data_IF_501255263393
#
_entry.id   IF_501255263393
#
_cell.length_a   1.000
_cell.length_b   1.000
_cell.length_c   1.000
_cell.angle_alpha   90.00
_cell.angle_beta   90.00
_cell.angle_gamma   90.00
#
_symmetry.space_group_name_H-M   'P 1'
#
loop_
_entity.id
_entity.type
_entity.pdbx_description
1 polymer ?
#
# COMPACT_ATOMS: atom_id res chain seq x y z
N UNK A 1 -65.07 60.08 -36.35
CA UNK A 1 -64.93 61.45 -36.02
C UNK A 1 -63.54 62.30 -35.50
N UNK A 2 -62.51 62.76 -36.51
CA UNK A 2 -62.32 63.32 -36.68
C UNK A 2 -61.34 63.85 -35.72
N UNK A 3 -59.89 64.78 -36.20
CA UNK A 3 -59.41 64.92 -36.71
C UNK A 3 -57.64 65.48 -36.11
N UNK A 4 -57.10 65.08 -37.71
CA UNK A 4 -55.55 65.18 -38.11
C UNK A 4 -55.70 67.03 -37.20
N UNK A 5 -54.61 67.20 -37.07
CA UNK A 5 -53.82 68.33 -37.43
C UNK A 5 -52.19 68.23 -37.41
N UNK A 6 -51.68 68.53 -38.33
CA UNK A 6 -49.82 68.28 -38.92
C UNK A 6 -49.31 70.00 -38.39
N UNK A 7 -48.10 69.98 -38.46
CA UNK A 7 -47.45 71.21 -37.96
C UNK A 7 -47.42 72.77 -38.37
N UNK A 8 -46.83 73.56 -37.99
CA UNK A 8 -46.15 74.48 -39.18
C UNK A 8 -44.61 74.50 -38.26
N UNK A 9 -43.65 74.30 -39.64
CA UNK A 9 -41.98 74.19 -40.18
C UNK A 9 -41.80 75.74 -39.84
N UNK A 10 -40.38 75.73 -39.95
CA UNK A 10 -39.70 76.76 -39.78
C UNK A 10 -38.84 77.80 -38.65
N UNK A 11 -37.47 77.58 -38.70
CA UNK A 11 -36.33 78.68 -39.79
C UNK A 11 -35.25 78.54 -38.66
N UNK A 12 -34.61 78.32 -39.42
CA UNK A 12 -33.05 77.95 -39.44
C UNK A 12 -32.52 79.33 -38.88
N UNK A 13 -31.71 79.54 -37.94
CA UNK A 13 -30.43 80.61 -37.70
C UNK A 13 -29.27 79.26 -36.97
N UNK A 14 -28.22 79.77 -37.51
CA UNK A 14 -26.92 79.14 -37.74
C UNK A 14 -26.45 80.16 -36.35
N UNK A 15 -25.98 78.89 -35.84
CA UNK A 15 -25.21 79.33 -34.32
C UNK A 15 -23.76 78.34 -34.58
N UNK A 16 -22.58 78.88 -34.58
CA UNK A 16 -21.54 78.23 -34.44
C UNK A 16 -20.80 78.56 -32.93
N UNK A 17 -20.97 77.69 -31.99
CA UNK A 17 -20.22 77.95 -31.15
C UNK A 17 -19.24 76.82 -30.89
N UNK A 18 -18.23 77.30 -30.93
CA UNK A 18 -16.84 76.88 -30.71
C UNK A 18 -16.80 76.76 -29.10
N UNK A 19 -17.39 75.15 -28.91
CA UNK A 19 -17.31 74.74 -27.48
C UNK A 19 -15.45 74.59 -27.26
N UNK A 20 -15.34 74.64 -25.79
CA UNK A 20 -13.33 74.62 -25.88
C UNK A 20 -13.62 73.16 -26.08
N UNK A 21 -11.97 72.58 -27.00
CA UNK A 21 -11.50 71.43 -26.94
C UNK A 21 -11.64 71.09 -25.53
N UNK A 22 -12.03 69.43 -25.32
CA UNK A 22 -12.31 68.71 -24.32
C UNK A 22 -10.19 68.18 -24.33
N UNK A 23 -9.66 68.30 -23.26
CA UNK A 23 -8.40 68.26 -23.04
C UNK A 23 -8.61 66.50 -22.71
N UNK A 24 -7.95 65.41 -23.21
CA UNK A 24 -8.36 63.92 -22.64
C UNK A 24 -7.99 63.96 -21.40
N UNK A 25 -9.11 63.16 -20.22
CA UNK A 25 -9.00 63.46 -19.41
C UNK A 25 -7.67 61.75 -19.26
N UNK A 26 -7.18 62.09 -18.99
CA UNK A 26 -6.25 61.23 -18.84
C UNK A 26 -6.83 60.35 -16.53
N UNK A 27 -7.16 59.03 -17.74
CA UNK A 27 -7.70 57.89 -16.84
C UNK A 27 -6.97 58.02 -15.66
N UNK A 28 -6.89 58.60 -14.55
CA UNK A 28 -6.11 58.77 -13.01
C UNK A 28 -5.91 56.80 -12.76
N UNK A 29 -5.23 56.29 -13.12
CA UNK A 29 -5.29 55.03 -12.14
C UNK A 29 -5.48 54.56 -10.65
N UNK A 30 -6.63 54.36 -10.69
CA UNK A 30 -7.21 54.00 -9.34
C UNK A 30 -6.27 53.16 -8.62
N UNK A 31 -4.93 52.66 -8.31
CA UNK A 31 -4.23 51.91 -7.84
C UNK A 31 -3.28 52.31 -7.34
N UNK A 32 -2.74 51.59 -6.08
CA UNK A 32 -1.61 52.28 -5.30
C UNK A 32 0.20 52.84 -6.08
N UNK A 33 0.67 53.38 -5.75
CA UNK A 33 1.95 53.46 -6.65
C UNK A 33 2.68 52.70 -6.90
N UNK A 34 3.11 52.47 -7.99
CA UNK A 34 3.84 51.32 -8.47
C UNK A 34 5.49 51.26 -6.95
N UNK A 35 5.72 52.40 -6.71
CA UNK A 35 6.47 52.44 -5.22
C UNK A 35 5.76 51.68 -3.97
N UNK A 36 5.14 51.80 -3.65
CA UNK A 36 3.81 51.66 -2.55
C UNK A 36 3.43 49.88 -2.80
N UNK A 37 3.11 49.65 -3.70
CA UNK A 37 3.19 48.24 -4.26
C UNK A 37 4.56 47.28 -4.28
N UNK A 38 5.87 47.30 -4.80
CA UNK A 38 7.27 47.46 -4.41
C UNK A 38 7.07 47.77 -3.19
N UNK A 39 7.07 48.52 -2.18
CA UNK A 39 7.68 48.91 -0.79
C UNK A 39 6.69 47.31 -0.02
N UNK A 40 5.67 47.31 -0.28
CA UNK A 40 4.63 46.29 0.69
C UNK A 40 5.20 44.37 -0.27
N UNK A 41 5.49 44.51 -1.35
CA UNK A 41 5.99 43.16 -1.37
C UNK A 41 7.59 42.78 -1.88
N UNK A 42 8.29 43.90 -0.99
CA UNK A 42 9.16 43.77 -1.05
C UNK A 42 10.34 42.82 0.18
N UNK A 43 9.75 42.91 1.30
CA UNK A 43 9.56 41.75 2.34
C UNK A 43 9.57 40.06 1.44
N UNK A 44 8.48 40.24 1.03
CA UNK A 44 8.13 38.74 0.78
C UNK A 44 9.27 38.59 -0.33
N UNK A 45 9.36 39.03 -0.98
CA UNK A 45 10.10 38.90 -2.27
C UNK A 45 11.59 38.34 -1.79
N UNK A 46 11.84 39.59 -1.16
CA UNK A 46 13.79 39.33 -0.23
C UNK A 46 13.45 37.95 0.48
N UNK A 47 12.57 37.19 1.01
CA UNK A 47 12.56 36.01 2.09
C UNK A 47 12.44 34.97 0.81
N UNK A 48 11.83 35.04 -0.37
CA UNK A 48 11.51 34.00 -1.53
C UNK A 48 12.73 34.46 -2.23
N UNK A 49 13.80 35.31 -2.40
CA UNK A 49 15.24 35.20 -2.90
C UNK A 49 15.96 34.56 -2.19
N UNK A 50 16.14 34.96 -0.56
CA UNK A 50 16.98 34.07 -0.11
C UNK A 50 16.92 32.92 0.34
N UNK A 51 15.70 32.21 0.74
CA UNK A 51 15.42 30.90 1.07
C UNK A 51 14.91 29.83 -0.09
N UNK A 52 14.39 30.59 -1.49
CA UNK A 52 14.07 29.76 -2.39
C UNK A 52 15.29 30.33 -3.66
N UNK A 53 15.24 31.45 -4.04
CA UNK A 53 15.65 31.59 -5.35
C UNK A 53 17.48 30.99 -5.00
N UNK A 54 17.88 31.73 -3.98
CA UNK A 54 19.42 31.57 -3.49
C UNK A 54 19.82 29.99 -3.43
N UNK A 55 18.71 29.13 -3.19
CA UNK A 55 19.20 27.77 -2.66
C UNK A 55 19.17 26.89 -4.43
N UNK A 56 18.60 27.35 -5.19
CA UNK A 56 18.16 26.49 -6.11
C UNK A 56 19.16 27.36 -7.14
N UNK A 57 19.62 28.25 -7.29
CA UNK A 57 20.14 28.64 -8.10
C UNK A 57 22.04 28.00 -7.32
N UNK A 58 22.11 28.24 -6.36
CA UNK A 58 23.06 27.80 -5.34
C UNK A 58 23.83 25.92 -6.26
N UNK A 59 22.45 25.15 -5.68
CA UNK A 59 22.31 24.01 -6.08
C UNK A 59 22.55 23.53 -8.05
N UNK A 60 22.27 24.74 -8.26
CA UNK A 60 22.46 24.49 -10.17
C UNK A 60 23.97 24.73 -10.54
N UNK A 61 24.34 25.74 -9.86
CA UNK A 61 25.91 25.71 -10.09
C UNK A 61 26.39 24.79 -9.52
N UNK A 62 26.61 24.68 -8.26
CA UNK A 62 26.86 23.32 -7.60
C UNK A 62 26.68 21.78 -7.97
N UNK A 63 25.80 21.82 -9.09
CA UNK A 63 25.82 20.26 -9.99
C UNK A 63 26.61 20.60 -11.00
N UNK A 64 27.59 21.49 -11.44
CA UNK A 64 28.22 21.51 -12.86
C UNK A 64 29.91 21.42 -11.99
N UNK A 65 29.90 21.31 -10.84
CA UNK A 65 31.06 20.61 -9.90
C UNK A 65 31.05 19.22 -9.32
N UNK A 66 32.46 19.11 -9.65
CA UNK A 66 32.66 17.80 -8.63
C UNK A 66 32.20 16.92 -7.29
N UNK A 67 32.58 15.91 -6.48
CA UNK A 67 32.11 15.58 -5.57
C UNK A 67 32.13 16.32 -4.18
N UNK A 68 33.40 17.35 -3.79
CA UNK A 68 33.43 18.23 -2.80
C UNK A 68 33.86 19.66 -3.69
N UNK A 69 33.20 20.59 -2.85
CA UNK A 69 33.50 22.07 -3.32
C UNK A 69 33.56 22.08 -4.45
N UNK A 70 34.11 23.88 -5.14
CA UNK A 70 33.92 24.17 -6.17
C UNK A 70 35.40 24.00 -7.29
N UNK A 71 36.15 22.65 -6.75
CA UNK A 71 37.24 22.46 -6.93
C UNK A 71 37.31 22.43 -8.40
N UNK A 72 36.63 21.05 -8.78
CA UNK A 72 36.68 20.33 -10.43
C UNK A 72 35.17 20.77 -10.80
N UNK A 73 35.28 21.33 -12.09
CA UNK A 73 34.32 21.51 -13.06
C UNK A 73 34.17 20.79 -13.80
N UNK A 74 33.06 19.38 -13.74
CA UNK A 74 32.94 18.71 -14.58
C UNK A 74 31.01 19.09 -15.37
N UNK A 75 31.09 20.07 -15.86
CA UNK A 75 29.99 20.45 -16.76
C UNK A 75 28.55 19.51 -16.21
N UNK A 76 28.62 19.21 -17.20
CA UNK A 76 27.33 18.09 -17.21
C UNK A 76 27.49 16.61 -17.06
N UNK A 77 28.57 16.25 -16.44
CA UNK A 77 29.39 14.77 -16.03
C UNK A 77 28.18 14.70 -14.99
N UNK A 78 28.16 15.11 -13.78
CA UNK A 78 26.88 14.68 -12.96
C UNK A 78 25.60 14.08 -13.23
N UNK A 79 25.40 15.14 -14.63
CA UNK A 79 23.93 14.76 -14.87
C UNK A 79 23.93 13.34 -16.21
N UNK A 80 25.12 13.17 -16.62
CA UNK A 80 25.40 12.08 -17.08
C UNK A 80 24.94 10.69 -16.11
N UNK A 81 25.97 10.78 -15.67
CA UNK A 81 25.88 9.68 -14.30
C UNK A 81 24.42 9.48 -13.81
N UNK A 82 23.90 10.67 -13.84
CA UNK A 82 22.10 9.96 -13.52
C UNK A 82 21.71 8.94 -14.30
N UNK A 83 21.96 9.07 -15.66
CA UNK A 83 21.50 8.40 -16.46
C UNK A 83 22.50 6.92 -16.86
N UNK A 84 24.15 6.74 -16.13
CA UNK A 84 24.55 5.75 -16.45
C UNK A 84 25.04 4.93 -15.30
N UNK A 85 24.70 5.36 -14.16
CA UNK A 85 24.79 4.56 -12.94
C UNK A 85 23.60 3.77 -12.56
N UNK A 86 23.90 2.22 -12.91
CA UNK A 86 22.89 1.19 -12.32
C UNK A 86 21.63 1.45 -10.99
N UNK A 87 22.92 2.10 -9.92
CA UNK A 87 22.13 2.53 -8.40
C UNK A 87 21.20 3.57 -8.84
N UNK A 88 21.62 4.58 -9.79
CA UNK A 88 20.63 6.03 -9.78
C UNK A 88 19.18 5.43 -11.09
N UNK A 89 19.92 4.45 -11.97
CA UNK A 89 18.86 4.12 -12.94
C UNK A 89 17.54 3.15 -12.22
N UNK A 90 18.07 2.35 -11.25
CA UNK A 90 17.12 1.91 -9.75
C UNK A 90 16.27 2.55 -9.28
N UNK A 91 16.33 3.81 -8.89
CA UNK A 91 16.12 5.04 -8.04
C UNK A 91 15.39 5.81 -9.27
N UNK A 92 15.24 5.82 -10.44
CA UNK A 92 14.33 6.52 -11.72
C UNK A 92 13.58 5.65 -11.74
N UNK A 93 13.46 4.27 -11.69
CA UNK A 93 12.31 3.00 -11.95
C UNK A 93 11.75 3.45 -11.56
N UNK A 94 12.11 3.25 -9.72
CA UNK A 94 10.67 3.26 -8.73
C UNK A 94 10.25 4.43 -9.18
N UNK A 95 10.69 5.79 -9.13
CA UNK A 95 9.85 7.38 -8.92
C UNK A 95 9.29 6.99 -10.04
N UNK A 96 9.04 6.44 -11.36
CA UNK A 96 8.25 6.19 -12.56
C UNK A 96 7.14 5.08 -11.94
N UNK A 97 7.47 4.14 -11.41
CA UNK A 97 6.15 2.81 -10.39
C UNK A 97 5.79 3.80 -9.64
N UNK A 98 6.20 5.04 -8.85
CA UNK A 98 5.72 5.97 -7.64
C UNK A 98 4.54 6.63 -8.70
N UNK A 99 5.39 7.58 -9.38
CA UNK A 99 4.43 8.37 -10.29
C UNK A 99 2.99 7.96 -10.85
N UNK A 100 3.64 7.31 -11.48
CA UNK A 100 2.08 6.05 -12.21
C UNK A 100 0.79 5.59 -10.68
N UNK A 101 1.60 4.70 -10.25
CA UNK A 101 1.16 3.81 -9.37
C UNK A 101 -0.14 5.05 -7.89
N UNK A 102 0.93 4.94 -7.31
CA UNK A 102 0.34 5.66 -6.55
C UNK A 102 -0.66 6.71 -6.53
N UNK A 103 -0.67 8.32 -7.23
CA UNK A 103 -2.09 8.52 -8.00
C UNK A 103 -2.95 7.92 -8.50
N UNK A 104 -2.65 6.89 -8.97
CA UNK A 104 -3.88 6.27 -9.64
C UNK A 104 -4.64 5.76 -8.22
N UNK A 105 -4.21 4.77 -7.57
CA UNK A 105 -4.71 4.15 -6.76
C UNK A 105 -5.49 5.18 -5.11
N UNK A 106 -4.59 6.73 -5.23
CA UNK A 106 -5.13 7.42 -4.21
C UNK A 106 -6.52 8.35 -4.80
N UNK A 107 -6.36 8.26 -6.16
CA UNK A 107 -7.22 9.14 -6.60
C UNK A 107 -8.88 8.34 -6.90
N UNK A 108 -8.32 7.18 -7.30
CA UNK A 108 -9.80 5.96 -7.11
C UNK A 108 -10.01 5.49 -5.59
N UNK A 109 -9.48 5.45 -4.58
CA UNK A 109 -10.06 5.20 -3.48
C UNK A 109 -10.69 6.61 -3.06
N UNK A 110 -9.93 7.67 -2.57
CA UNK A 110 -10.63 8.67 -3.09
C UNK A 110 -11.95 8.74 -3.42
N UNK A 111 -11.73 8.85 -4.75
CA UNK A 111 -13.30 8.83 -5.07
C UNK A 111 -13.96 7.60 -5.02
N UNK A 112 -14.03 6.68 -4.59
CA UNK A 112 -14.99 5.53 -4.00
C UNK A 112 -15.43 6.04 -2.53
N UNK A 113 -14.13 6.53 -2.38
CA UNK A 113 -14.48 6.57 -0.48
C UNK A 113 -15.84 8.47 -0.74
N UNK A 114 -15.52 9.35 -1.36
CA UNK A 114 -16.06 10.45 -1.40
C UNK A 114 -17.91 9.83 -2.11
N UNK A 115 -17.89 9.27 -3.43
CA UNK A 115 -18.99 8.30 -3.59
C UNK A 115 -20.30 7.38 -2.64
N UNK A 116 -19.59 6.95 -1.61
CA UNK A 116 -19.85 6.36 -0.41
C UNK A 116 -20.55 7.14 0.57
N UNK A 117 -19.35 7.81 0.64
CA UNK A 117 -19.89 9.02 1.65
C UNK A 117 -21.15 9.50 1.69
N UNK A 118 -21.53 9.80 0.33
CA UNK A 118 -23.16 10.75 0.01
C UNK A 118 -23.55 10.03 0.61
N UNK A 119 -24.13 8.33 0.73
CA UNK A 119 -25.31 7.55 0.79
C UNK A 119 -25.10 7.42 2.21
N UNK A 120 -23.89 7.60 2.70
CA UNK A 120 -23.93 6.82 4.69
C UNK A 120 -24.83 8.27 5.55
N UNK A 121 -25.70 7.76 6.29
CA UNK A 121 -26.06 8.46 7.42
C UNK A 121 -24.85 9.09 8.67
N UNK A 122 -24.14 8.49 8.51
CA UNK A 122 -22.45 8.98 9.64
C UNK A 122 -21.84 9.40 8.39
N UNK A 123 -21.81 9.74 7.69
CA UNK A 123 -20.80 10.55 6.93
C UNK A 123 -19.57 11.34 7.39
N UNK A 124 -20.01 11.93 8.02
CA UNK A 124 -18.93 13.16 8.82
C UNK A 124 -17.31 12.20 9.79
N UNK A 125 -18.32 11.23 10.58
CA UNK A 125 -17.53 10.61 11.16
C UNK A 125 -16.33 9.49 10.16
N UNK A 126 -17.16 8.98 9.15
CA UNK A 126 -16.54 7.89 8.21
C UNK A 126 -15.36 9.12 7.90
N UNK A 127 -15.57 10.47 7.32
CA UNK A 127 -14.86 11.09 6.78
C UNK A 127 -13.77 11.40 7.90
N UNK A 128 -14.01 11.99 8.78
CA UNK A 128 -12.96 12.15 9.68
C UNK A 128 -12.02 10.66 10.24
N UNK A 129 -13.05 9.47 10.29
CA UNK A 129 -11.92 8.42 10.41
C UNK A 129 -10.29 8.05 9.12
N UNK A 130 -11.41 8.33 8.56
CA UNK A 130 -10.75 8.49 6.74
C UNK A 130 -9.69 9.06 6.81
N UNK A 131 -9.56 10.46 7.21
CA UNK A 131 -8.77 11.74 6.89
C UNK A 131 -7.74 11.53 8.10
N UNK A 132 -7.85 11.09 9.05
CA UNK A 132 -7.25 11.07 10.47
C UNK A 132 -5.74 10.58 10.10
N UNK A 133 -5.48 9.57 9.34
CA UNK A 133 -3.94 9.29 9.06
C UNK A 133 -3.53 10.40 8.70
N UNK A 134 -3.73 11.34 7.90
CA UNK A 134 -2.79 12.34 7.16
C UNK A 134 -2.57 13.68 8.09
N UNK A 135 -3.33 13.17 9.49
CA UNK A 135 -2.61 14.18 10.74
C UNK A 135 -1.38 13.63 11.84
N UNK A 136 -0.75 12.66 10.91
CA UNK A 136 -0.02 11.75 11.77
C UNK A 136 1.24 12.25 10.74
N UNK A 137 2.26 12.62 11.13
CA UNK A 137 3.60 12.66 10.42
C UNK A 137 4.11 11.73 9.76
N UNK A 138 4.67 11.71 8.74
CA UNK A 138 5.02 10.77 7.51
C UNK A 138 5.99 10.02 8.31
N UNK A 139 6.88 10.51 9.25
CA UNK A 139 7.87 9.33 9.92
C UNK A 139 7.58 8.27 10.93
N UNK A 140 6.54 9.32 11.52
CA UNK A 140 5.52 8.49 12.36
C UNK A 140 5.04 6.87 11.85
N UNK A 141 3.92 7.43 10.61
CA UNK A 141 3.39 6.43 9.73
C UNK A 141 4.84 5.72 8.78
N UNK A 142 6.05 6.22 8.98
CA UNK A 142 6.72 5.14 8.44
C UNK A 142 7.22 4.02 9.12
N UNK A 143 7.27 4.34 10.99
CA UNK A 143 7.66 3.22 11.85
C UNK A 143 6.15 2.76 11.95
N UNK A 144 4.76 3.12 12.01
CA UNK A 144 3.80 2.54 11.90
C UNK A 144 4.02 1.11 11.02
N UNK A 145 3.72 1.34 9.80
CA UNK A 145 3.94 0.68 8.69
C UNK A 145 5.19 -0.40 8.95
N UNK A 146 6.31 -0.12 9.09
CA UNK A 146 7.27 -1.07 9.58
C UNK A 146 7.26 -1.75 10.24
N UNK A 147 6.36 -1.58 11.29
CA UNK A 147 5.56 -2.64 12.83
C UNK A 147 4.40 -3.28 12.14
N UNK A 148 3.78 -3.01 11.29
CA UNK A 148 2.31 -3.59 10.60
C UNK A 148 3.01 -4.61 9.50
N UNK A 149 4.05 -4.56 9.07
CA UNK A 149 4.87 -5.20 8.09
C UNK A 149 5.60 -6.31 8.08
N UNK A 150 5.73 -6.02 9.91
CA UNK A 150 6.94 -7.12 10.65
C UNK A 150 6.33 -8.49 10.02
N UNK A 151 7.40 -9.35 9.73
CA UNK A 151 7.54 -10.81 9.08
C UNK A 151 6.97 -11.47 9.90
N UNK A 152 6.90 -11.44 11.30
CA UNK A 152 6.41 -12.59 12.66
C UNK A 152 4.79 -12.33 12.38
N UNK A 153 4.05 -13.48 12.05
CA UNK A 153 2.38 -13.10 12.50
C UNK A 153 2.26 -12.42 13.52
N UNK A 154 3.02 -13.36 14.74
CA UNK A 154 3.08 -12.63 16.80
C UNK A 154 2.97 -10.81 16.63
N UNK A 155 4.10 -10.48 15.54
CA UNK A 155 3.80 -9.14 15.88
C UNK A 155 3.50 -7.93 14.70
N UNK A 156 3.38 -8.62 12.96
CA UNK A 156 2.97 -7.73 12.51
C UNK A 156 1.76 -7.80 11.69
N UNK A 157 0.80 -6.82 12.11
CA UNK A 157 -0.72 -6.65 11.71
C UNK A 157 -0.82 -7.59 10.04
N UNK A 158 0.19 -7.25 9.12
CA UNK A 158 -0.40 -7.77 8.07
C UNK A 158 -0.23 -8.95 7.78
N UNK A 159 0.75 -10.10 8.34
CA UNK A 159 0.90 -11.17 8.17
C UNK A 159 -0.15 -11.89 9.12
N UNK A 160 -0.41 -11.38 10.57
CA UNK A 160 -1.20 -11.97 11.34
C UNK A 160 -2.78 -12.32 10.78
N UNK A 161 -3.19 -11.07 10.10
CA UNK A 161 -4.19 -11.32 9.02
C UNK A 161 -4.50 -12.46 7.82
N UNK A 162 -3.12 -12.26 7.62
CA UNK A 162 -2.80 -13.42 5.97
C UNK A 162 -2.89 -14.55 6.62
N UNK A 163 -2.44 -14.81 8.04
CA UNK A 163 -1.84 -16.13 8.27
C UNK A 163 -3.20 -16.65 8.98
N UNK A 164 -4.43 -15.53 9.98
CA UNK A 164 -5.41 -16.24 9.99
C UNK A 164 -6.77 -16.43 9.12
N UNK A 165 -6.18 -16.11 8.18
CA UNK A 165 -7.24 -16.13 7.07
C UNK A 165 -6.74 -17.46 5.96
N UNK A 166 -5.65 -17.62 6.31
CA UNK A 166 -4.68 -18.79 5.35
C UNK A 166 -5.14 -20.22 6.46
N UNK A 167 -5.58 -19.57 7.77
CA UNK A 167 -5.36 -20.88 8.61
C UNK A 167 -6.97 -20.99 8.58
N UNK A 168 -8.12 -20.25 8.11
CA UNK A 168 -9.58 -20.39 7.82
C UNK A 168 -9.64 -21.60 6.54
N UNK A 169 -8.73 -21.73 5.79
CA UNK A 169 -8.46 -22.26 4.97
C UNK A 169 -7.86 -23.95 4.98
N UNK A 170 -6.57 -23.78 5.48
CA UNK A 170 -5.61 -25.02 5.87
C UNK A 170 -6.30 -25.56 7.72
N UNK A 171 -6.42 -26.35 7.57
CA UNK A 171 -6.75 -27.40 8.62
C UNK A 171 -4.94 -28.03 8.72
N UNK A 172 -4.49 -27.70 8.32
CA UNK A 172 -3.26 -28.49 8.94
C UNK A 172 -2.12 -27.26 9.84
N UNK A 173 -1.51 -27.71 10.96
CA UNK A 173 -0.21 -27.37 11.91
C UNK A 173 0.25 -27.63 11.42
N UNK A 174 1.33 -27.04 10.73
CA UNK A 174 2.30 -27.48 10.12
C UNK A 174 3.75 -27.82 11.28
N UNK A 175 4.21 -28.98 10.93
CA UNK A 175 5.32 -29.78 11.99
C UNK A 175 6.72 -29.73 11.22
N UNK A 176 7.55 -28.83 10.70
CA UNK A 176 8.36 -28.70 9.72
C UNK A 176 9.35 -29.25 10.88
N UNK A 177 10.76 -30.35 9.64
CA UNK A 177 11.41 -31.12 10.35
C UNK A 177 10.82 -32.28 11.42
N UNK A 178 9.93 -32.34 11.61
CA UNK A 178 8.75 -33.33 12.10
C UNK A 178 9.18 -34.65 10.69
N UNK A 179 9.49 -36.07 11.49
CA UNK A 179 9.26 -37.14 11.06
C UNK A 179 9.10 -37.99 11.58
N UNK A 180 8.97 -39.38 10.88
CA UNK A 180 8.61 -40.87 11.04
C UNK A 180 10.22 -41.25 12.17
N UNK A 181 9.52 -41.61 13.31
CA UNK A 181 10.60 -42.48 14.13
C UNK A 181 11.17 -43.64 12.72
N UNK A 182 12.75 -43.70 12.69
CA UNK A 182 13.05 -44.78 11.78
C UNK A 182 13.70 -46.00 12.93
N UNK A 183 13.38 -46.97 11.75
CA UNK A 183 13.90 -48.25 12.83
C UNK A 183 13.14 -49.10 12.18
N UNK A 184 12.92 -50.76 12.53
CA UNK A 184 12.34 -52.19 11.93
C UNK A 184 11.50 -52.23 12.94
N UNK A 185 11.44 -51.49 13.95
CA UNK A 185 10.28 -51.96 15.04
C UNK A 185 8.97 -50.55 14.45
N UNK A 186 9.21 -49.73 13.93
CA UNK A 186 8.60 -48.69 14.00
C UNK A 186 7.54 -48.84 12.91
N UNK A 187 6.29 -48.52 13.41
CA UNK A 187 4.74 -49.09 12.72
C UNK A 187 5.01 -48.44 11.29
N UNK A 188 5.47 -47.03 11.06
CA UNK A 188 5.41 -46.03 9.90
C UNK A 188 6.57 -45.75 8.95
N UNK A 189 6.19 -45.59 8.07
CA UNK A 189 7.86 -45.06 7.20
C UNK A 189 7.46 -44.05 6.35
N UNK A 190 8.63 -43.07 6.10
CA UNK A 190 8.65 -41.70 5.26
C UNK A 190 7.84 -42.95 3.81
N UNK A 191 7.00 -41.59 3.29
CA UNK A 191 6.67 -42.04 2.00
C UNK A 191 6.18 -40.57 1.18
N UNK A 192 6.53 -40.56 0.18
CA UNK A 192 6.51 -38.78 -0.77
C UNK A 192 5.83 -37.84 0.18
N UNK A 193 7.29 -37.59 0.90
CA UNK A 193 7.05 -36.51 1.98
C UNK A 193 5.99 -36.19 3.11
N UNK A 194 5.41 -37.64 3.24
CA UNK A 194 4.26 -37.96 4.36
C UNK A 194 4.96 -39.05 4.99
N UNK A 195 3.43 -39.38 6.37
CA UNK A 195 4.32 -40.65 7.14
C UNK A 195 3.08 -41.66 6.63
N UNK A 196 3.48 -42.82 6.25
CA UNK A 196 2.47 -43.90 6.31
C UNK A 196 2.60 -45.06 6.90
N UNK A 197 1.70 -45.68 7.21
CA UNK A 197 1.57 -47.30 8.01
C UNK A 197 2.19 -48.10 7.38
N UNK A 198 3.18 -48.68 7.97
CA UNK A 198 3.37 -50.20 6.93
C UNK A 198 3.35 -51.66 6.70
N UNK A 199 2.40 -51.42 7.54
CA UNK A 199 0.60 -52.40 7.42
C UNK A 199 -0.15 -51.97 7.26
N UNK A 200 -1.24 -52.27 6.32
CA UNK A 200 -2.35 -52.03 6.63
C UNK A 200 -3.05 -52.98 7.61
N UNK A 201 -3.95 -51.65 8.22
CA UNK A 201 -4.72 -51.28 10.15
C UNK A 201 -6.15 -51.59 9.82
N UNK A 202 -6.69 -52.48 10.52
CA UNK A 202 -7.91 -52.91 10.80
C UNK A 202 -8.97 -52.00 11.62
N UNK A 203 -10.30 -51.72 11.95
CA UNK A 203 -10.77 -51.39 13.05
C UNK A 203 -10.59 -52.07 14.21
N UNK A 204 -10.90 -51.43 15.66
CA UNK A 204 -10.40 -52.34 16.52
C UNK A 204 -9.43 -52.47 17.23
N UNK A 205 -7.99 -51.87 16.68
CA UNK A 205 -7.21 -51.62 16.48
C UNK A 205 -6.08 -50.23 16.74
N UNK A 206 -5.40 -49.31 17.78
CA UNK A 206 -5.18 -48.38 17.71
C UNK A 206 -3.98 -48.10 17.21
N UNK A 207 -4.31 -47.07 15.84
CA UNK A 207 -2.79 -47.10 15.23
C UNK A 207 -1.73 -46.43 16.21
N UNK A 208 -0.97 -46.23 15.52
CA UNK A 208 0.43 -45.48 16.52
C UNK A 208 1.55 -45.36 15.68
N UNK A 209 1.17 -43.70 15.83
CA UNK A 209 1.95 -42.91 14.67
C UNK A 209 3.14 -42.06 15.80
N UNK A 210 4.53 -42.78 15.74
CA UNK A 210 5.39 -41.47 16.47
C UNK A 210 6.74 -40.93 15.73
N UNK A 211 6.63 -39.40 16.32
CA UNK A 211 7.07 -38.78 15.27
C UNK A 211 7.88 -38.08 16.02
N UNK A 212 9.16 -37.90 15.38
CA UNK A 212 10.46 -37.07 15.75
C UNK A 212 11.23 -35.86 15.56
N UNK A 213 11.47 -35.02 15.74
CA UNK A 213 12.09 -34.20 15.65
C UNK A 213 11.58 -32.89 15.31
N UNK A 214 10.53 -32.97 16.60
CA UNK A 214 9.44 -31.63 16.24
C UNK A 214 10.28 -30.78 17.05
N UNK A 215 10.03 -29.48 16.45
CA UNK A 215 11.27 -27.98 17.47
C UNK A 215 10.44 -27.75 18.70
N UNK A 216 10.80 -27.23 19.66
CA UNK A 216 10.15 -26.56 20.38
C UNK A 216 9.59 -25.46 20.34
N UNK A 217 9.69 -24.82 19.22
CA UNK A 217 8.69 -23.26 18.95
C UNK A 217 7.69 -23.88 18.27
N UNK A 218 7.77 -25.14 17.77
CA UNK A 218 6.41 -25.23 16.60
C UNK A 218 5.67 -26.35 17.69
N UNK A 219 5.80 -26.34 18.99
CA UNK A 219 4.43 -26.90 19.43
C UNK A 219 3.75 -26.57 20.38
N UNK A 220 2.36 -26.83 19.69
CA UNK A 220 1.42 -26.40 20.23
C UNK A 220 1.71 -25.86 21.67
N UNK A 221 0.97 -24.44 22.10
CA UNK A 221 0.67 -24.37 23.68
C UNK A 221 -0.43 -25.46 24.28
N UNK A 222 -0.85 -25.38 23.35
CA UNK A 222 -2.40 -26.16 24.11
C UNK A 222 -2.26 -27.93 23.86
N UNK A 223 -0.82 -28.40 23.10
CA UNK A 223 -0.29 -29.67 23.23
C UNK A 223 -0.77 -30.54 24.97
N UNK A 224 -1.34 -31.45 24.65
CA UNK A 224 -1.79 -32.23 25.93
C UNK A 224 -0.76 -33.90 26.06
N UNK A 225 -0.78 -34.14 26.79
CA UNK A 225 -0.11 -35.48 26.77
C UNK A 225 -0.93 -36.47 25.99
N UNK A 226 0.29 -37.19 25.47
CA UNK A 226 -0.28 -38.31 24.43
C UNK A 226 -1.29 -38.86 24.78
N UNK A 227 -2.56 -39.47 24.62
CA UNK A 227 -3.43 -40.82 24.97
C UNK A 227 -3.54 -41.43 23.80
N UNK A 228 -3.98 -43.37 24.11
CA UNK A 228 -3.75 -43.57 23.21
C UNK A 228 -5.29 -43.98 23.05
N UNK A 229 -6.41 -43.67 21.94
CA UNK A 229 -7.70 -43.92 22.09
C UNK A 229 -8.31 -44.99 22.66
N UNK A 230 -8.96 -45.62 23.20
CA UNK A 230 -9.83 -46.92 23.40
C UNK A 230 -11.00 -46.96 22.62
N UNK A 231 -11.45 -47.52 22.02
CA UNK A 231 -12.74 -48.03 21.60
C UNK A 231 -13.17 -48.70 19.88
N UNK A 232 -14.45 -48.23 19.47
CA UNK A 232 -14.84 -49.62 18.51
C UNK A 232 -14.36 -48.51 16.85
N UNK A 233 -14.25 -48.79 15.95
CA UNK A 233 -13.40 -48.14 15.10
C UNK A 233 -12.27 -47.85 14.80
N UNK A 234 -11.79 -47.22 13.39
CA UNK A 234 -10.17 -46.96 13.00
C UNK A 234 -9.77 -45.70 13.59
N UNK A 235 -8.94 -46.15 15.11
CA UNK A 235 -8.09 -44.46 15.60
C UNK A 235 -7.23 -44.69 15.73
N UNK A 236 -6.66 -43.61 16.23
CA UNK A 236 -4.84 -43.83 16.85
C UNK A 236 -4.25 -42.46 17.52
N UNK A 237 -3.23 -42.40 17.75
CA UNK A 237 -2.62 -41.00 18.10
C UNK A 237 -1.29 -40.97 17.64
N UNK A 238 -1.14 -39.38 16.87
CA UNK A 238 0.27 -38.85 16.58
C UNK A 238 0.74 -38.28 17.90
N UNK A 239 2.10 -38.67 17.77
CA UNK A 239 2.69 -38.11 19.00
C UNK A 239 4.09 -37.90 18.98
N UNK A 240 4.49 -36.55 19.67
CA UNK A 240 6.35 -36.56 19.31
C UNK A 240 6.88 -37.62 20.62
N UNK A 241 7.28 -38.74 19.94
CA UNK A 241 8.25 -39.50 20.43
C UNK A 241 9.00 -39.60 21.24
N UNK A 242 9.52 -38.38 22.32
CA UNK A 242 10.53 -38.11 23.25
C UNK A 242 10.27 -37.54 24.75
N UNK A 243 11.15 -38.32 25.26
CA UNK A 243 11.06 -38.63 26.51
C UNK A 243 12.38 -37.21 26.96
N UNK A 244 12.06 -36.21 27.80
CA UNK A 244 12.63 -35.91 27.90
C UNK A 244 13.61 -35.51 28.91
N UNK A 245 14.69 -36.11 29.44
CA UNK A 245 15.63 -36.61 30.24
C UNK A 245 16.07 -38.13 30.23
N UNK A 246 15.17 -38.84 29.19
CA UNK A 246 15.41 -40.31 28.61
C UNK A 246 15.04 -40.98 29.67
N UNK A 247 14.73 -42.38 28.83
CA UNK A 247 14.13 -43.49 29.78
C UNK A 247 12.81 -43.44 29.48
N UNK A 248 12.63 -43.68 28.31
CA UNK A 248 11.76 -43.22 27.65
C UNK A 248 11.55 -44.44 26.35
N UNK A 249 10.55 -45.34 26.23
CA UNK A 249 10.27 -46.27 24.85
C UNK A 249 10.33 -45.67 23.88
N UNK A 250 10.95 -46.19 22.87
CA UNK A 250 11.03 -45.71 21.50
C UNK A 250 9.88 -46.31 20.49
N UNK A 251 8.79 -45.83 20.34
CA UNK A 251 7.82 -46.02 19.27
C UNK A 251 6.48 -46.33 20.42
N UNK A 252 6.41 -46.14 21.60
CA UNK A 252 5.39 -46.76 22.88
C UNK A 252 5.34 -44.90 23.45
N UNK A 253 3.77 -44.94 23.75
CA UNK A 253 3.55 -43.68 24.17
C UNK A 253 3.72 -43.82 25.70
N UNK A 254 4.35 -42.36 25.99
CA UNK A 254 5.17 -42.54 27.98
C UNK A 254 4.09 -41.35 28.30
N UNK A 255 3.56 -41.53 29.45
CA UNK A 255 3.18 -40.79 30.08
C UNK A 255 3.82 -39.30 30.37
N UNK A 256 5.09 -38.76 29.53
CA UNK A 256 5.24 -37.56 29.56
C UNK A 256 5.16 -36.95 28.72
N UNK A 257 4.96 -37.41 27.53
CA UNK A 257 4.71 -37.35 25.83
C UNK A 257 3.43 -36.65 25.38
N UNK A 258 4.10 -35.78 24.56
CA UNK A 258 3.05 -34.75 23.68
C UNK A 258 2.37 -35.36 22.11
N UNK A 259 0.63 -35.31 22.66
CA UNK A 259 0.00 -35.42 21.47
C UNK A 259 0.98 -33.96 20.43
N UNK A 260 0.35 -34.46 18.89
CA UNK A 260 0.26 -33.72 18.13
C UNK A 260 -0.86 -33.09 17.56
N UNK A 261 -0.87 -31.94 17.98
CA UNK A 261 -2.85 -30.94 17.80
C UNK A 261 -3.24 -30.91 15.92
N UNK A 262 -3.65 -31.20 15.49
CA UNK A 262 -4.19 -30.04 14.49
C UNK A 262 -3.20 -30.74 13.05
N UNK A 263 -3.30 -32.00 13.36
CA UNK A 263 -2.14 -32.94 11.53
C UNK A 263 -3.78 -33.30 11.25
N UNK A 264 -3.42 -33.72 9.93
CA UNK A 264 -4.46 -33.99 9.23
C UNK A 264 -3.95 -35.70 8.81
N UNK A 265 -5.33 -36.71 8.97
CA UNK A 265 -4.61 -38.02 8.91
C UNK A 265 -5.74 -38.32 8.01
N UNK A 266 -5.66 -39.39 6.92
CA UNK A 266 -6.10 -39.62 6.23
C UNK A 266 -5.89 -41.49 6.30
N UNK A 267 -7.43 -42.19 5.89
CA UNK A 267 -7.46 -43.69 5.96
C UNK A 267 -7.46 -43.54 4.39
N UNK A 268 -6.77 -44.50 4.11
CA UNK A 268 -7.04 -44.98 2.56
C UNK A 268 -6.90 -46.30 2.03
N UNK A 269 -7.40 -46.18 1.18
CA UNK A 269 -8.12 -47.50 0.73
C UNK A 269 -8.32 -47.69 -0.92
N UNK A 270 -7.52 -49.04 -1.60
CA UNK A 270 -6.86 -49.06 -2.75
C UNK A 270 -6.46 -47.71 -3.28
N UNK A 271 -5.47 -46.95 -2.93
CA UNK A 271 -4.80 -46.06 -3.20
C UNK A 271 -6.00 -44.56 -3.51
N UNK A 272 -6.94 -44.62 -2.94
CA UNK A 272 -7.87 -43.56 -2.37
C UNK A 272 -8.16 -43.10 -1.34
N UNK A 273 -8.53 -42.16 -0.71
CA UNK A 273 -8.56 -41.63 0.46
C UNK A 273 -9.94 -41.79 0.67
N UNK A 274 -10.38 -42.91 1.45
CA UNK A 274 -11.99 -43.12 1.88
C UNK A 274 -12.29 -42.00 3.07
N UNK A 275 -11.58 -42.07 4.23
CA UNK A 275 -11.72 -40.62 5.11
C UNK A 275 -10.79 -39.87 5.65
N UNK A 276 -11.03 -38.72 6.11
CA UNK A 276 -9.99 -38.11 6.86
C UNK A 276 -10.30 -37.04 7.92
N UNK A 277 -9.19 -37.15 9.22
CA UNK A 277 -9.55 -37.43 10.43
C UNK A 277 -8.08 -36.01 10.57
N UNK A 278 -8.67 -35.25 11.47
CA UNK A 278 -7.84 -33.95 12.46
C UNK A 278 -7.43 -34.55 13.42
N UNK A 279 -6.25 -34.03 14.80
CA UNK A 279 -5.83 -35.00 15.77
C UNK A 279 -6.59 -34.13 16.53
N UNK A 280 -6.79 -34.38 17.55
CA UNK A 280 -6.92 -33.43 18.97
C UNK A 280 -5.84 -33.37 19.78
N UNK A 281 -5.97 -32.26 20.77
CA UNK A 281 -4.78 -31.70 21.28
C UNK A 281 -3.87 -32.87 22.68
N UNK A 282 -4.12 -34.14 22.64
CA UNK A 282 -3.86 -35.27 22.96
C UNK A 282 -3.13 -35.83 22.41
N UNK A 283 -3.10 -35.54 20.48
CA UNK A 283 -2.74 -35.91 19.24
C UNK A 283 -3.86 -37.43 18.91
N UNK A 284 -4.84 -37.56 19.51
CA UNK A 284 -5.75 -38.63 19.32
C UNK A 284 -6.75 -38.32 18.03
N UNK A 285 -6.95 -39.55 17.28
CA UNK A 285 -7.47 -38.88 15.79
C UNK A 285 -8.61 -40.38 15.73
N UNK A 286 -9.91 -40.24 15.24
CA UNK A 286 -10.70 -41.20 14.91
C UNK A 286 -11.52 -40.77 13.52
N UNK A 287 -11.69 -42.07 12.56
CA UNK A 287 -12.38 -42.01 11.34
C UNK A 287 -14.25 -42.37 11.86
N UNK A 288 -14.86 -41.61 11.49
CA UNK A 288 -16.23 -41.68 11.75
C UNK A 288 -16.74 -42.18 9.74
N UNK A 289 -17.89 -43.06 9.96
CA UNK A 289 -18.16 -43.78 9.05
C UNK A 289 -17.48 -44.74 7.98
N UNK A 290 -16.21 -45.02 8.74
CA UNK A 290 -15.48 -46.17 7.39
C UNK A 290 -16.33 -47.38 7.30
N UNK A 291 -16.47 -48.17 6.64
CA UNK A 291 -16.88 -49.59 6.07
C UNK A 291 -15.84 -50.46 6.43
N UNK A 292 -16.32 -51.41 7.07
CA UNK A 292 -15.21 -52.45 7.39
C UNK A 292 -14.68 -52.99 6.19
N UNK A 293 -13.12 -52.66 6.97
CA UNK A 293 -12.42 -52.95 5.91
C UNK A 293 -10.58 -53.18 6.51
N UNK A 294 -9.54 -53.18 5.47
CA UNK A 294 -7.91 -52.85 5.80
C UNK A 294 -7.84 -51.27 5.03
N UNK A 295 -7.40 -50.84 5.89
CA UNK A 295 -6.60 -49.46 5.34
C UNK A 295 -5.12 -48.84 5.74
N UNK A 296 -4.59 -48.14 5.03
CA UNK A 296 -3.31 -47.61 5.30
C UNK A 296 -3.50 -46.10 5.88
N UNK A 297 -3.08 -45.77 6.73
CA UNK A 297 -3.28 -44.76 7.59
C UNK A 297 -2.30 -43.26 7.33
N UNK A 298 -1.96 -42.52 6.57
CA UNK A 298 -1.63 -41.58 5.93
C UNK A 298 -1.50 -40.21 6.58
N UNK A 299 -0.26 -39.54 6.67
CA UNK A 299 -0.15 -38.63 7.14
C UNK A 299 0.18 -37.56 5.84
N UNK A 300 -0.08 -36.66 5.69
CA UNK A 300 -0.04 -36.05 3.92
C UNK A 300 1.15 -35.35 4.78
N UNK A 301 1.75 -34.85 3.48
CA UNK A 301 3.07 -34.05 3.07
C UNK A 301 2.77 -32.88 3.88
N UNK A 302 2.12 -32.37 3.92
CA UNK A 302 1.37 -30.96 4.20
C UNK A 302 1.57 -30.69 5.98
N UNK A 303 1.43 -31.95 6.95
CA UNK A 303 1.73 -31.85 8.21
C UNK A 303 3.03 -31.29 8.22
N UNK A 304 3.95 -31.55 7.17
CA UNK A 304 5.55 -31.64 7.34
C UNK A 304 5.44 -30.31 6.31
N UNK A 305 5.19 -29.16 5.74
CA UNK A 305 5.23 -28.15 5.24
C UNK A 305 5.38 -27.09 6.78
N UNK A 306 6.20 -26.26 6.43
CA UNK A 306 6.10 -25.04 7.26
C UNK A 306 4.14 -24.38 7.43
N UNK A 307 3.66 -24.27 8.52
CA UNK A 307 2.62 -23.15 8.15
C UNK A 307 2.99 -21.79 7.27
N UNK A 308 2.26 -21.35 6.63
CA UNK A 308 2.00 -20.25 5.93
C UNK A 308 2.42 -19.08 7.24
N UNK A 309 3.68 -18.42 6.80
CA UNK A 309 4.65 -17.96 7.64
C UNK A 309 4.37 -16.29 7.16
N UNK A 310 3.27 -16.44 6.21
CA UNK A 310 2.58 -15.02 5.58
C UNK A 310 3.79 -14.51 4.09
N UNK A 311 3.90 -13.25 4.26
CA UNK A 311 4.56 -12.62 3.20
C UNK A 311 5.71 -11.59 3.48
N UNK A 312 6.77 -11.67 2.67
CA UNK A 312 7.80 -10.86 3.30
C UNK A 312 7.73 -9.68 2.80
N UNK A 313 6.73 -8.74 3.36
CA UNK A 313 6.69 -7.14 2.98
C UNK A 313 7.69 -6.78 2.95
N UNK A 314 8.51 -6.55 3.38
CA UNK A 314 9.74 -5.37 3.72
C UNK A 314 10.62 -6.41 2.95
N UNK A 315 10.80 -7.24 2.09
CA UNK A 315 11.77 -8.32 1.11
C UNK A 315 11.99 -7.19 -0.21
N UNK A 316 12.83 -7.49 -0.89
CA UNK A 316 13.16 -6.85 -2.22
C UNK A 316 12.05 -6.60 -3.29
N UNK A 317 11.13 -8.06 -3.46
CA UNK A 317 9.69 -7.72 -4.42
C UNK A 317 8.71 -6.66 -3.66
N UNK A 318 8.45 -7.03 -2.74
CA UNK A 318 6.84 -6.65 -2.18
C UNK A 318 7.73 -4.57 -1.28
N UNK A 319 8.97 -4.57 -1.17
CA UNK A 319 8.66 -3.45 -0.25
C UNK A 319 8.51 -2.23 -1.05
N UNK A 320 8.65 -1.85 -2.37
CA UNK A 320 7.66 -0.88 -2.91
C UNK A 320 6.57 -1.03 -3.14
N UNK A 321 6.00 -1.95 -3.33
CA UNK A 321 4.09 -2.32 -3.02
C UNK A 321 3.96 -1.78 -1.74
N UNK A 322 4.34 -2.25 -0.42
CA UNK A 322 3.88 -2.05 0.52
C UNK A 322 3.95 -0.45 1.36
N UNK A 323 5.65 0.11 0.36
CA UNK A 323 5.54 1.55 1.04
C UNK A 323 4.70 2.51 0.39
N UNK A 324 4.34 1.90 -0.96
CA UNK A 324 3.15 2.86 -1.75
C UNK A 324 1.55 2.38 -1.14
N UNK A 325 1.22 1.29 -0.31
CA UNK A 325 0.23 0.84 0.70
C UNK A 325 0.38 1.91 1.62
N UNK A 326 1.22 1.82 2.57
CA UNK A 326 1.65 3.26 3.30
C UNK A 326 0.62 4.77 3.28
N UNK A 327 1.70 5.48 1.63
CA UNK A 327 1.29 6.77 1.41
C UNK A 327 -0.02 6.38 0.94
N UNK A 328 -1.05 5.67 0.29
CA UNK A 328 -2.22 5.67 0.02
C UNK A 328 -3.14 5.79 1.26
N UNK A 329 -2.53 5.02 2.59
CA UNK A 329 -3.28 5.28 3.87
C UNK A 329 -3.42 6.77 4.17
N UNK A 330 -2.05 7.58 4.06
CA UNK A 330 -2.25 8.83 4.51
C UNK A 330 -2.67 9.33 3.44
N UNK A 331 -2.78 9.12 2.26
CA UNK A 331 -3.53 10.38 1.29
C UNK A 331 -4.44 10.45 0.83
N UNK A 332 -5.24 8.89 0.94
CA UNK A 332 -6.89 8.65 0.72
C UNK A 332 -7.68 9.86 0.68
N UNK A 333 -7.57 9.50 2.49
CA UNK A 333 -8.53 10.21 3.10
C UNK A 333 -8.74 12.26 2.56
N UNK A 334 -7.11 12.74 2.64
CA UNK A 334 -7.44 14.04 1.72
C UNK A 334 -7.91 14.13 0.22
N UNK A 335 -7.32 12.98 -0.62
CA UNK A 335 -8.57 12.97 -1.85
C UNK A 335 -9.95 12.69 -1.54
N UNK A 336 -10.36 12.00 -0.81
CA UNK A 336 -11.28 11.68 -0.57
C UNK A 336 -12.67 13.22 0.00
N UNK A 337 -11.73 13.85 0.91
CA UNK A 337 -12.53 15.39 1.43
C UNK A 337 -12.52 16.25 0.23
N UNK A 338 -11.13 16.50 -0.99
CA UNK A 338 -11.46 17.26 -1.59
C UNK A 338 -12.48 16.63 -2.99
N UNK A 339 -12.37 15.43 -3.37
CA UNK A 339 -13.58 14.67 -4.39
C UNK A 339 -15.10 14.86 -3.84
N UNK A 340 -15.37 14.65 -2.50
CA UNK A 340 -16.49 15.23 -1.87
C UNK A 340 -17.26 16.32 -2.03
N UNK A 341 -15.86 17.74 -1.64
CA UNK A 341 -16.64 18.56 -2.13
C UNK A 341 -16.30 19.10 -3.36
N UNK A 342 -16.29 18.21 -4.44
CA UNK A 342 -16.10 18.78 -5.58
C UNK A 342 -17.78 18.02 -6.25
N UNK A 343 -18.21 16.68 -5.09
CA UNK A 343 -19.00 16.04 -6.00
C UNK A 343 -20.32 16.66 -4.97
N UNK A 344 -20.05 17.17 -4.06
CA UNK A 344 -21.21 18.55 -3.48
C UNK A 344 -21.36 19.60 -4.28
N UNK A 345 -20.48 20.18 -4.99
CA UNK A 345 -20.71 21.18 -6.00
C UNK A 345 -21.47 20.89 -7.21
N UNK A 346 -21.60 19.84 -7.89
CA UNK A 346 -22.72 19.36 -8.70
C UNK A 346 -23.88 19.56 -8.94
N UNK A 347 -24.55 20.22 -9.79
CA UNK A 347 -25.65 20.85 -10.04
C UNK A 347 -27.40 19.18 -9.35
N UNK A 348 -28.13 19.32 -8.37
CA UNK A 348 -28.46 18.32 -8.24
C UNK A 348 -29.44 18.36 -9.33
N UNK A 349 -30.06 19.06 -9.94
CA UNK A 349 -31.03 19.10 -10.92
C UNK A 349 -30.48 18.42 -12.18
N UNK A 350 -29.27 18.02 -12.57
CA UNK A 350 -28.50 18.03 -13.55
C UNK A 350 -28.58 16.07 -13.40
N UNK A 351 -28.83 15.37 -11.96
CA UNK A 351 -28.58 14.13 -11.90
C UNK A 351 -30.17 13.72 -11.94
N UNK A 352 -30.99 14.50 -11.59
CA UNK A 352 -32.55 14.27 -11.46
C UNK A 352 -32.70 14.27 -12.62
N UNK A 353 -32.81 14.81 -13.77
CA UNK A 353 -32.94 15.15 -15.27
C UNK A 353 -32.49 13.87 -15.59
N UNK A 354 -31.11 13.33 -15.82
CA UNK A 354 -30.93 12.20 -16.25
C UNK A 354 -31.30 10.76 -15.84
N UNK A 355 -31.90 10.52 -14.56
CA UNK A 355 -32.40 9.91 -13.99
C UNK A 355 -33.94 9.93 -14.38
N UNK A 356 -34.41 10.59 -14.19
CA UNK A 356 -36.13 11.02 -15.00
C UNK A 356 -35.68 10.29 -16.93
N UNK A 357 -34.97 11.20 -17.55
CA UNK A 357 -34.42 10.25 -18.62
C UNK A 357 -34.37 8.85 -18.86
N UNK A 358 -34.84 8.30 -17.60
CA UNK A 358 -34.04 6.63 -17.56
C UNK A 358 -32.39 5.93 -17.73
N UNK A 359 -32.16 6.94 -17.37
CA UNK A 359 -30.33 6.21 -16.77
C UNK A 359 -29.92 5.73 -15.73
N UNK A 360 -29.34 4.59 -15.86
CA UNK A 360 -28.98 4.06 -14.59
C UNK A 360 -27.87 4.48 -14.24
N UNK A 361 -27.63 4.75 -12.67
CA UNK A 361 -26.73 5.12 -11.82
C UNK A 361 -25.45 5.24 -11.92
N UNK A 362 -24.83 4.16 -12.35
CA UNK A 362 -23.52 3.78 -13.24
C UNK A 362 -23.50 4.42 -14.59
N UNK A 363 -24.40 5.03 -15.19
CA UNK A 363 -24.80 5.42 -16.86
C UNK A 363 -24.50 7.47 -16.24
N UNK A 364 -25.50 7.88 -15.05
CA UNK A 364 -25.17 8.66 -14.54
C UNK A 364 -23.78 9.23 -13.74
N UNK A 365 -23.23 8.60 -13.17
CA UNK A 365 -21.68 8.46 -12.58
C UNK A 365 -20.90 8.90 -13.93
N UNK A 366 -20.76 7.91 -14.80
CA UNK A 366 -19.91 7.96 -15.87
C UNK A 366 -20.00 9.02 -16.66
N UNK A 367 -21.13 9.44 -17.06
CA UNK A 367 -21.82 10.69 -18.32
C UNK A 367 -22.05 11.68 -17.52
N UNK A 368 -22.11 12.00 -16.35
CA UNK A 368 -22.59 13.08 -15.86
C UNK A 368 -21.24 12.92 -14.73
N UNK A 369 -21.80 12.44 -13.42
CA UNK A 369 -20.53 12.98 -12.21
C UNK A 369 -19.48 13.04 -12.57
N UNK A 370 -18.39 12.15 -13.46
CA UNK A 370 -17.29 12.11 -13.79
C UNK A 370 -16.46 13.14 -14.64
N UNK A 371 -17.48 13.28 -15.54
CA UNK A 371 -17.17 14.75 -16.15
C UNK A 371 -17.16 16.02 -16.08
N UNK A 372 -18.22 16.18 -14.89
CA UNK A 372 -18.12 17.41 -13.88
C UNK A 372 -17.39 17.49 -13.11
N UNK A 373 -17.25 16.34 -12.42
CA UNK A 373 -15.83 16.20 -11.38
C UNK A 373 -14.30 16.61 -12.19
N UNK A 374 -14.52 16.08 -13.16
CA UNK A 374 -12.83 15.82 -13.70
C UNK A 374 -11.97 16.75 -13.43
N UNK A 375 -12.35 18.55 -13.61
CA UNK A 375 -11.61 19.45 -12.59
C UNK A 375 -10.73 18.87 -11.27
N UNK A 376 -11.72 18.58 -11.17
CA UNK A 376 -11.23 18.72 -9.12
C UNK A 376 -10.54 17.09 -9.46
N UNK A 377 -10.80 16.09 -10.03
CA UNK A 377 -10.29 14.96 -10.32
C UNK A 377 -8.82 15.08 -10.62
N UNK A 378 -8.49 15.84 -11.77
CA UNK A 378 -7.14 16.21 -12.09
C UNK A 378 -6.36 16.96 -11.19
N UNK A 379 -6.97 17.92 -10.46
CA UNK A 379 -5.98 18.67 -9.42
C UNK A 379 -6.12 17.56 -8.43
N UNK A 380 -6.59 16.93 -8.13
CA UNK A 380 -6.24 15.56 -6.75
C UNK A 380 -5.19 15.03 -7.91
N UNK A 381 -5.34 14.77 -8.17
CA UNK A 381 -4.40 13.74 -9.29
C UNK A 381 -2.96 13.92 -9.79
N UNK A 382 -2.69 15.38 -10.16
CA UNK A 382 -1.68 16.35 -10.12
C UNK A 382 -0.88 16.85 -9.18
N UNK A 383 -1.71 16.99 -7.86
CA UNK A 383 -1.35 17.10 -6.37
C UNK A 383 -0.63 15.59 -5.76
N UNK A 384 -1.26 14.48 -6.18
CA UNK A 384 -0.49 13.22 -5.93
C UNK A 384 0.94 13.26 -6.52
N UNK A 385 0.80 13.09 -7.83
CA UNK A 385 2.19 12.87 -9.01
C UNK A 385 3.23 13.97 -7.90
N UNK A 386 2.68 15.32 -7.91
CA UNK A 386 3.96 16.18 -7.15
C UNK A 386 4.71 15.79 -5.54
N UNK A 387 3.37 15.39 -5.21
CA UNK A 387 3.52 14.88 -3.61
C UNK A 387 4.59 13.11 -3.37
N UNK A 388 4.49 12.34 -4.48
CA UNK A 388 4.96 11.26 -5.03
C UNK A 388 6.29 11.27 -5.65
N UNK A 389 6.74 12.77 -6.67
CA UNK A 389 8.16 12.78 -6.82
C UNK A 389 9.20 13.54 -5.63
N UNK A 390 8.41 13.82 -4.36
CA UNK A 390 8.83 14.32 -3.30
C UNK A 390 8.94 13.31 -1.63
N UNK A 391 8.71 11.91 -2.67
CA UNK A 391 8.41 11.11 -0.99
C UNK A 391 9.79 10.81 -1.37
N UNK A 392 10.23 10.79 0.48
CA UNK A 392 11.56 10.29 1.39
C UNK A 392 11.12 10.11 2.50
N UNK A 393 10.47 10.46 3.22
CA UNK A 393 10.30 9.76 4.47
C UNK A 393 9.98 8.18 4.79
N UNK A 394 8.68 8.02 3.58
CA UNK A 394 7.92 7.24 4.12
C UNK A 394 8.85 5.72 3.56
N UNK A 395 10.13 5.73 2.12
CA UNK A 395 11.08 5.00 2.07
C UNK A 395 12.46 4.79 3.16
N UNK A 396 12.45 5.80 3.85
CA UNK A 396 13.77 5.75 4.59
C UNK A 396 13.18 5.18 5.57
N UNK A 397 12.31 5.39 6.33
CA UNK A 397 11.43 4.44 7.57
C UNK A 397 11.07 3.29 7.20
N UNK A 398 10.49 3.15 6.74
CA UNK A 398 9.61 1.70 5.82
C UNK A 398 11.33 0.58 6.08
N UNK A 399 11.89 0.89 4.70
CA UNK A 399 12.41 0.51 4.02
C UNK A 399 14.24 0.04 4.81
N UNK A 400 14.23 -1.50 5.16
CA UNK A 400 15.54 -2.07 6.23
C UNK A 400 16.80 -1.32 5.43
N UNK A 401 17.50 -1.67 5.91
CA UNK A 401 18.97 -1.07 5.27
C UNK A 401 19.15 -1.97 4.26
N UNK A 402 18.86 -3.05 4.28
CA UNK A 402 19.67 -4.66 3.37
C UNK A 402 18.91 -4.15 2.12
N UNK A 403 17.78 -3.57 1.84
CA UNK A 403 16.91 -4.20 1.04
C UNK A 403 16.44 -2.64 0.63
N UNK A 404 17.09 -1.44 1.13
CA UNK A 404 16.83 -0.03 0.36
C UNK A 404 16.86 0.73 -0.67
N UNK A 405 18.51 -0.11 -1.29
CA UNK A 405 18.23 -0.03 -2.62
C UNK A 405 17.53 -0.09 -3.81
N UNK A 406 16.86 -1.67 -3.52
CA UNK A 406 15.42 -1.54 -4.05
C UNK A 406 14.37 -0.86 -4.07
N UNK A 407 14.45 -0.23 -2.96
CA UNK A 407 13.22 0.74 -2.64
C UNK A 407 13.38 1.91 -2.83
N UNK A 408 14.88 2.40 -3.60
CA UNK A 408 15.38 3.74 -3.05
C UNK A 408 14.85 4.59 -4.49
N UNK A 409 14.35 5.79 -4.12
CA UNK A 409 13.84 7.40 -4.78
C UNK A 409 14.89 8.10 -5.10
N UNK A 410 14.44 9.07 -6.12
CA UNK A 410 15.17 10.07 -6.37
C UNK A 410 15.48 11.23 -5.14
N UNK A 411 14.50 11.08 -4.52
CA UNK A 411 14.77 12.14 -3.31
C UNK A 411 15.94 11.64 -2.33
N UNK A 412 15.24 10.30 -1.85
CA UNK A 412 15.94 9.66 -0.76
C UNK A 412 17.44 9.39 -1.55
N UNK A 413 17.87 8.67 -2.71
CA UNK A 413 19.46 8.90 -3.37
C UNK A 413 19.99 10.41 -3.40
N UNK A 414 19.19 11.36 -3.42
CA UNK A 414 20.08 12.87 -3.69
C UNK A 414 20.82 13.05 -1.85
N UNK A 415 19.88 12.69 -1.14
CA UNK A 415 20.11 12.57 0.04
C UNK A 415 21.25 11.66 0.89
N UNK A 416 21.14 9.93 0.01
CA UNK A 416 22.65 9.56 0.59
C UNK A 416 23.67 9.79 -0.11
N UNK A 417 23.57 10.73 -1.33
CA UNK A 417 24.95 10.48 -1.98
C UNK A 417 25.73 11.93 -1.28
N UNK A 418 24.70 13.21 -1.12
CA UNK A 418 25.07 14.21 -0.54
C UNK A 418 25.61 14.00 1.05
N UNK A 419 24.56 13.23 1.99
CA UNK A 419 24.56 13.90 3.78
C UNK A 419 24.91 12.04 4.30
N UNK A 420 24.33 11.20 3.16
CA UNK A 420 24.02 9.90 4.18
C UNK A 420 25.65 9.07 3.77
N UNK A 421 26.85 9.71 3.77
CA UNK A 421 27.94 9.20 3.14
C UNK A 421 28.27 8.79 2.01
N UNK A 422 27.76 9.22 0.84
CA UNK A 422 28.18 9.17 -0.32
C UNK A 422 29.32 10.66 -0.60
N UNK A 423 29.02 11.69 0.18
CA UNK A 423 29.85 12.59 0.06
C UNK A 423 30.10 13.26 -1.07
N UNK A 424 29.28 13.39 -2.15
CA UNK A 424 29.19 13.53 -3.44
C UNK A 424 28.02 14.86 -3.49
N UNK A 425 28.28 15.87 -3.00
CA UNK A 425 27.42 17.44 -3.25
C UNK A 425 27.13 17.42 -4.62
N UNK A 426 28.27 17.25 -5.63
CA UNK A 426 27.75 17.53 -7.42
C UNK A 426 26.84 16.92 -7.64
N UNK A 427 26.73 15.41 -7.63
CA UNK A 427 25.92 14.30 -7.91
C UNK A 427 24.21 14.65 -7.42
N UNK A 428 24.39 14.93 -5.90
CA UNK A 428 23.10 15.41 -4.94
C UNK A 428 22.98 16.13 -5.51
N UNK A 429 23.22 17.64 -6.00
CA UNK A 429 22.68 18.61 -6.29
C UNK A 429 22.08 18.29 -7.75
N UNK A 430 22.77 18.05 -8.57
CA UNK A 430 22.53 17.23 -10.13
C UNK A 430 20.97 16.63 -10.02
N UNK A 431 21.00 15.36 -9.11
CA UNK A 431 19.57 15.03 -8.62
C UNK A 431 18.73 16.03 -8.19
N UNK A 432 18.72 17.44 -7.42
CA UNK A 432 17.84 17.95 -6.86
C UNK A 432 17.12 18.74 -7.83
N UNK A 433 18.35 19.65 -8.79
CA UNK A 433 17.91 19.91 -9.86
C UNK A 433 17.04 19.22 -10.80
N UNK A 434 17.44 17.90 -10.97
CA UNK A 434 16.62 16.91 -11.45
C UNK A 434 15.18 16.41 -11.23
N UNK A 435 15.33 16.56 -9.84
CA UNK A 435 13.67 16.29 -9.29
C UNK A 435 12.49 17.70 -9.86
N UNK A 436 13.52 19.21 -9.06
CA UNK A 436 12.87 20.20 -9.39
C UNK A 436 11.92 19.99 -10.89
N UNK A 437 13.00 20.31 -12.44
CA UNK A 437 12.96 19.69 -13.50
C UNK A 437 11.44 18.87 -13.80
N UNK A 438 11.81 17.93 -13.08
CA UNK A 438 10.22 16.37 -13.16
C UNK A 438 9.21 17.18 -12.42
N UNK A 439 9.23 18.14 -11.50
CA UNK A 439 7.82 18.41 -10.71
C UNK A 439 7.41 19.85 -11.76
N UNK A 440 8.27 20.56 -12.08
CA UNK A 440 7.80 21.82 -12.92
C UNK A 440 6.59 21.61 -13.73
N UNK A 441 6.67 21.23 -15.11
CA UNK A 441 5.52 20.69 -15.51
C UNK A 441 4.54 20.61 -15.25
N UNK A 442 4.21 19.62 -14.17
CA UNK A 442 2.87 19.12 -13.34
C UNK A 442 2.33 20.65 -12.65
N UNK A 443 3.39 21.19 -12.11
CA UNK A 443 3.13 22.55 -11.80
C UNK A 443 2.45 23.61 -12.35
N UNK A 444 3.36 23.87 -13.26
CA UNK A 444 2.74 24.49 -14.38
C UNK A 444 1.29 24.19 -15.02
N UNK A 445 1.34 22.90 -15.11
CA UNK A 445 -0.23 22.59 -15.68
C UNK A 445 -0.91 23.09 -14.80
N UNK A 446 -0.63 22.74 -13.39
CA UNK A 446 -1.66 23.11 -12.38
C UNK A 446 -2.33 24.40 -11.94
N UNK A 447 -1.36 25.63 -12.53
CA UNK A 447 -1.14 26.69 -12.23
C UNK A 447 -1.71 27.00 -13.49
N UNK A 448 -1.78 26.49 -15.01
CA UNK A 448 -2.47 27.02 -16.12
C UNK A 448 -4.27 26.80 -15.53
N UNK A 449 -4.46 25.46 -15.35
CA UNK A 449 -5.60 25.02 -15.15
C UNK A 449 -6.80 25.84 -13.98
N UNK A 450 -6.18 26.91 -13.42
CA UNK A 450 -6.33 27.27 -12.17
C UNK A 450 -7.12 28.71 -12.46
N UNK A 451 -5.71 29.60 -13.58
CA UNK A 451 -6.33 30.51 -14.32
C UNK A 451 -7.26 30.58 -15.63
N UNK A 452 -7.47 29.47 -16.27
CA UNK A 452 -8.63 29.37 -16.71
C UNK A 452 -10.30 28.82 -15.99
N UNK A 453 -9.73 28.51 -14.85
CA UNK A 453 -10.78 28.24 -14.10
C UNK A 453 -12.01 29.68 -13.75
N UNK A 454 -10.64 30.66 -13.71
CA UNK A 454 -11.48 32.04 -13.28
C UNK A 454 -11.84 33.08 -14.45
N UNK A 455 -11.76 32.41 -15.28
CA UNK A 455 -12.45 33.23 -16.68
C UNK A 455 -13.44 32.62 -17.43
#
# INVERSE_FOLDING_TARGET
>A
MNGRQDPPAASSAGGTSTGPAETPRTRKRLGPSPAVAIAFLLPAALLLGIWVVYPIVYSFVRSLFGAQNFSEFVGLGNYISIFTDPGTLTTIRNNLIWVIVAPIIVTTLGLIFAVLTERIKWATAFKLIVFMPMAVSLMAAGVIFRLVYEQSPDKGLANAVLTTVADTFSSSQGYPAARPREGDQSPVAAQDGGVVTKQPVQAGQPVLIPIVGVKPEVMPSNAQTAKTPAGEGLSGVVWFDFTQGGGGRNGAVDGAEKGLPGMTVEAVQNGQVAATATTAEDGSFRFEGLAPGSYTVRLPKSNFEASYGGLQWLGPTLITPAIIGAFVWVWAGFAMVLLAAGLAAIPRDALEAARIDGATEWQVFRRITVPLLSPVLLVVFVTMIINTLKVFDLVFIIAPASVQPQANVVALEMWRVSFGGGNNQGLGSALAIFLLVLVLPFMIMNIRRFRRGES
#
